data_IF_161287761223
#
_entry.id   IF_161287761223
#
_cell.length_a   1.000
_cell.length_b   1.000
_cell.length_c   1.000
_cell.angle_alpha   90.00
_cell.angle_beta   90.00
_cell.angle_gamma   90.00
#
_symmetry.space_group_name_H-M   'P 1'
#
loop_
_entity.id
_entity.type
_entity.pdbx_description
1 polymer ?
#
# COMPACT_ATOMS: atom_id res chain seq x y z
N UNK A 1 -14.96 -3.57 -12.30
CA UNK A 1 -14.55 -4.61 -13.79
C UNK A 1 -16.15 -5.42 -14.01
N UNK A 2 -16.04 -5.20 -15.38
CA UNK A 2 -17.28 -6.12 -16.20
C UNK A 2 -16.85 -7.38 -16.01
N UNK A 3 -17.43 -8.49 -15.17
CA UNK A 3 -17.00 -9.62 -15.49
C UNK A 3 -17.37 -10.22 -16.74
N UNK A 4 -17.06 -10.71 -17.86
CA UNK A 4 -17.91 -11.51 -19.16
C UNK A 4 -18.23 -12.96 -18.64
N UNK A 5 -18.94 -13.36 -19.17
CA UNK A 5 -19.13 -14.61 -18.95
C UNK A 5 -18.31 -15.47 -19.77
N UNK A 6 -17.16 -16.20 -19.18
CA UNK A 6 -16.21 -17.27 -19.90
C UNK A 6 -16.73 -18.27 -20.67
N UNK A 7 -16.59 -18.19 -21.79
CA UNK A 7 -17.22 -18.99 -22.83
C UNK A 7 -16.69 -20.72 -23.34
N UNK A 8 -15.43 -20.33 -22.89
CA UNK A 8 -14.09 -21.27 -23.35
C UNK A 8 -13.58 -21.93 -22.15
N UNK A 9 -12.70 -21.50 -21.68
CA UNK A 9 -11.71 -22.39 -20.48
C UNK A 9 -11.54 -21.06 -19.38
N UNK A 10 -12.36 -21.85 -18.18
CA UNK A 10 -12.34 -21.23 -17.17
C UNK A 10 -10.92 -20.91 -16.16
N UNK A 11 -10.29 -21.83 -16.44
CA UNK A 11 -9.14 -21.69 -15.60
C UNK A 11 -7.94 -20.29 -15.83
N UNK A 12 -8.01 -20.61 -17.64
CA UNK A 12 -7.27 -19.49 -18.31
C UNK A 12 -7.65 -17.83 -18.22
N UNK A 13 -9.33 -17.96 -18.35
CA UNK A 13 -9.69 -16.70 -17.43
C UNK A 13 -9.42 -16.21 -16.32
N UNK A 14 -9.43 -17.22 -15.38
CA UNK A 14 -9.22 -16.73 -13.65
C UNK A 14 -7.64 -16.61 -13.39
N UNK A 15 -6.60 -16.97 -14.13
CA UNK A 15 -5.18 -17.05 -14.21
C UNK A 15 -5.07 -15.57 -14.46
N UNK A 16 -5.58 -15.11 -15.95
CA UNK A 16 -5.29 -13.40 -16.17
C UNK A 16 -6.40 -12.58 -15.35
N UNK A 17 -7.12 -12.52 -14.17
CA UNK A 17 -7.54 -12.05 -13.07
C UNK A 17 -6.58 -11.27 -12.02
N UNK A 18 -6.25 -10.14 -11.58
CA UNK A 18 -5.37 -9.83 -10.53
C UNK A 18 -5.56 -10.86 -9.16
N UNK A 19 -6.36 -11.43 -9.22
CA UNK A 19 -5.97 -12.33 -7.89
C UNK A 19 -4.75 -13.50 -8.42
N UNK A 20 -4.15 -13.92 -9.52
CA UNK A 20 -3.10 -14.64 -10.11
C UNK A 20 -1.54 -13.67 -10.56
N UNK A 21 -2.28 -12.36 -10.10
CA UNK A 21 -0.77 -11.27 -10.51
C UNK A 21 0.53 -12.02 -9.60
N UNK A 22 1.51 -11.93 -10.49
CA UNK A 22 2.95 -11.75 -9.77
C UNK A 22 2.97 -10.84 -8.60
N UNK A 23 3.05 -11.70 -7.22
CA UNK A 23 3.64 -10.89 -6.13
C UNK A 23 5.37 -10.68 -6.21
N UNK A 24 5.58 -9.13 -6.26
CA UNK A 24 7.14 -9.02 -5.86
C UNK A 24 6.81 -8.73 -4.08
N UNK A 25 8.32 -9.31 -3.58
CA UNK A 25 8.56 -9.69 -2.14
C UNK A 25 9.47 -8.34 -2.31
N UNK A 26 9.39 -7.09 -0.96
CA UNK A 26 10.26 -5.90 -0.74
C UNK A 26 11.73 -6.48 -0.11
N UNK A 27 12.52 -6.58 -0.70
CA UNK A 27 13.69 -7.39 -0.07
C UNK A 27 14.13 -6.35 1.22
N UNK A 28 15.03 -7.44 2.18
CA UNK A 28 15.45 -6.71 3.25
C UNK A 28 16.30 -5.95 3.04
N UNK A 29 17.17 -6.38 2.42
CA UNK A 29 18.44 -5.48 1.87
C UNK A 29 18.58 -5.09 0.42
N UNK A 30 19.79 -4.82 -0.18
CA UNK A 30 19.87 -4.06 -1.32
C UNK A 30 18.91 -2.96 -2.36
N UNK A 31 18.81 -2.93 -3.31
CA UNK A 31 17.98 -2.36 -4.14
C UNK A 31 16.52 -2.33 -3.57
N UNK A 32 15.76 -1.11 -3.82
CA UNK A 32 13.99 -0.89 -3.20
C UNK A 32 13.70 -1.31 -1.57
N UNK A 33 15.34 -1.88 -0.53
CA UNK A 33 14.95 -2.36 0.52
C UNK A 33 14.61 -0.97 1.41
N UNK A 34 14.89 0.21 1.40
CA UNK A 34 14.89 1.14 2.20
C UNK A 34 13.68 1.60 2.58
N UNK A 35 13.19 1.84 3.72
CA UNK A 35 11.95 2.06 4.08
C UNK A 35 11.95 3.53 5.44
N UNK A 36 11.27 4.10 4.75
CA UNK A 36 11.05 5.37 5.97
C UNK A 36 10.69 5.38 7.30
N UNK A 37 10.14 4.14 7.54
CA UNK A 37 9.56 3.75 9.13
C UNK A 37 10.23 2.32 9.00
N UNK A 38 10.54 1.72 10.38
CA UNK A 38 10.77 0.36 10.65
C UNK A 38 9.15 0.09 11.38
N UNK A 39 8.88 -1.20 11.03
CA UNK A 39 7.97 -2.22 11.89
C UNK A 39 7.74 -1.67 13.41
N UNK A 40 8.81 -1.42 13.81
CA UNK A 40 8.49 -0.73 15.26
C UNK A 40 9.24 0.64 15.20
N UNK A 41 8.57 1.70 14.88
CA UNK A 41 8.66 2.87 15.36
C UNK A 41 8.54 3.24 16.31
N UNK A 42 9.83 3.19 17.14
CA UNK A 42 9.92 3.80 18.48
C UNK A 42 8.80 3.96 19.47
N UNK A 43 8.26 3.36 20.30
CA UNK A 43 7.50 3.89 20.68
C UNK A 43 8.19 4.20 22.45
N UNK A 44 8.16 6.11 22.10
CA UNK A 44 9.40 6.42 23.10
C UNK A 44 10.11 7.81 22.53
N UNK A 45 9.23 8.36 22.29
CA UNK A 45 9.89 10.17 22.73
C UNK A 45 8.57 10.76 22.69
N UNK A 46 8.24 11.32 24.00
CA UNK A 46 6.79 11.76 23.98
C UNK A 46 7.20 13.72 23.96
N UNK A 47 7.35 14.34 23.06
CA UNK A 47 7.23 15.59 22.33
C UNK A 47 8.13 15.29 21.08
N UNK A 48 6.73 15.74 20.35
CA UNK A 48 6.15 17.06 19.55
C UNK A 48 4.74 16.09 19.30
N UNK A 49 3.90 16.28 19.64
CA UNK A 49 2.58 16.33 19.04
C UNK A 49 3.00 17.49 17.48
N UNK A 50 1.95 16.66 16.55
CA UNK A 50 2.00 17.54 15.10
C UNK A 50 0.21 16.37 15.01
N UNK A 51 -0.50 17.09 16.21
CA UNK A 51 -1.80 17.67 15.86
C UNK A 51 -2.31 18.93 15.31
N UNK A 52 -1.37 19.26 15.16
CA UNK A 52 -0.99 20.94 14.38
C UNK A 52 -0.63 21.06 13.14
N UNK A 53 -2.37 20.44 12.14
CA UNK A 53 -2.17 20.99 10.80
C UNK A 53 -4.06 20.72 10.73
N UNK A 54 -4.27 21.70 11.33
CA UNK A 54 -6.36 22.77 11.62
C UNK A 54 -5.63 23.90 11.26
N UNK A 55 -5.01 24.55 10.09
CA UNK A 55 -5.04 25.61 10.04
C UNK A 55 -6.03 26.31 10.09
N UNK A 56 -5.75 27.34 11.08
CA UNK A 56 -6.70 28.85 11.09
C UNK A 56 -6.87 29.38 9.34
N UNK A 57 -8.36 28.90 9.01
CA UNK A 57 -8.46 29.87 7.53
C UNK A 57 -8.63 31.78 8.37
N UNK A 58 -8.02 32.01 8.26
CA UNK A 58 -8.32 33.64 8.40
C UNK A 58 -9.63 33.74 7.37
N UNK A 59 -10.64 34.20 7.45
CA UNK A 59 -11.04 35.05 6.62
C UNK A 59 -11.51 37.05 6.65
N UNK A 60 -11.02 37.32 5.60
CA UNK A 60 -10.94 38.79 5.53
C UNK A 60 -12.19 39.34 5.31
#
# INVERSE_FOLDING_TARGET
MKQHKVRNNALKAQLRTPMFKMQQQTPKKGKGSYSRKGRHAQKGSSSIGVSALRGHRQAA
#
